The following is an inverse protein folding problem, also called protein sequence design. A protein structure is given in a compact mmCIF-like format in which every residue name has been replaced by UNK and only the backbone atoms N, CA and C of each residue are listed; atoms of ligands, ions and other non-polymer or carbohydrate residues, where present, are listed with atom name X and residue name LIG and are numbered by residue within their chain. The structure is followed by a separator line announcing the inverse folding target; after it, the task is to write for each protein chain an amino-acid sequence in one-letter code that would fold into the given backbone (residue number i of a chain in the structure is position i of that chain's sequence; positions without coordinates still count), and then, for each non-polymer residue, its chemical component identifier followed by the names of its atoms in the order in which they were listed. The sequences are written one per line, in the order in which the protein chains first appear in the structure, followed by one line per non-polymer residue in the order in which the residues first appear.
data_IF_236399874816
#
_entry.id   IF_236399874816
#
_cell.length_a   1.000
_cell.length_b   1.000
_cell.length_c   1.000
_cell.angle_alpha   90.00
_cell.angle_beta   90.00
_cell.angle_gamma   90.00
#
_symmetry.space_group_name_H-M   'P 1'
#
loop_
_entity.id
_entity.type
_entity.pdbx_description
1 polymer ?
#
# COMPACT_ATOMS: atom_id res chain seq x y z
N UNK A 1 5.90 -21.76 -25.39
CA UNK A 1 5.34 -20.87 -23.98
C UNK A 1 5.45 -22.65 -23.14
N UNK A 2 5.52 -21.51 -21.87
CA UNK A 2 5.90 -23.04 -20.53
C UNK A 2 4.52 -22.46 -20.15
N UNK A 3 3.93 -23.73 -19.97
CA UNK A 3 2.51 -24.35 -19.39
C UNK A 3 3.05 -24.19 -17.58
N UNK A 4 2.38 -23.56 -17.34
CA UNK A 4 2.36 -23.12 -15.28
C UNK A 4 0.83 -23.05 -14.86
N UNK A 5 0.83 -23.12 -13.25
CA UNK A 5 -0.42 -23.24 -12.54
C UNK A 5 -0.44 -22.03 -11.35
N UNK A 6 -1.51 -21.57 -11.60
CA UNK A 6 -2.17 -21.26 -9.94
C UNK A 6 -3.36 -21.95 -9.40
N UNK A 7 -2.39 -22.52 -7.65
CA UNK A 7 -3.07 -23.83 -6.98
C UNK A 7 -3.01 -22.91 -5.69
N UNK A 8 -4.70 -22.73 -5.58
CA UNK A 8 -5.73 -22.47 -4.62
C UNK A 8 -5.01 -23.32 -3.15
N UNK A 9 -5.49 -22.64 -2.53
CA UNK A 9 -4.67 -23.02 -0.57
C UNK A 9 -6.05 -24.36 -0.53
N UNK A 10 -7.38 -24.28 -1.65
CA UNK A 10 -8.32 -25.49 -0.98
C UNK A 10 -8.20 -26.39 -2.23
N UNK A 11 -6.60 -26.50 -2.94
CA UNK A 11 -6.46 -27.25 -3.85
C UNK A 11 -7.52 -27.28 -5.17
N UNK A 12 -8.08 -25.77 -5.35
CA UNK A 12 -8.77 -25.49 -6.62
C UNK A 12 -6.70 -24.85 -7.84
N UNK A 13 -7.21 -25.72 -9.23
CA UNK A 13 -5.89 -25.33 -10.07
C UNK A 13 -6.61 -24.33 -11.44
N UNK A 14 -6.08 -24.11 -11.63
CA UNK A 14 -5.81 -22.75 -12.71
C UNK A 14 -4.61 -22.82 -13.49
N UNK A 15 -4.77 -23.48 -14.75
CA UNK A 15 -3.93 -23.13 -15.93
C UNK A 15 -3.86 -22.10 -16.33
N UNK A 16 -2.35 -21.75 -16.94
CA UNK A 16 -1.78 -20.72 -17.60
C UNK A 16 -0.67 -20.64 -18.24
N UNK A 17 -0.29 -20.13 -18.90
CA UNK A 17 1.18 -19.64 -19.61
C UNK A 17 2.29 -18.90 -18.39
N UNK A 18 3.32 -19.54 -18.66
CA UNK A 18 4.61 -18.96 -17.43
C UNK A 18 5.36 -17.63 -17.87
N UNK A 19 5.58 -16.53 -17.49
CA UNK A 19 5.80 -15.49 -18.13
C UNK A 19 6.69 -14.74 -16.47
N UNK A 20 7.71 -13.77 -17.10
CA UNK A 20 8.97 -13.45 -16.02
C UNK A 20 9.64 -14.68 -15.09
N UNK A 21 10.27 -14.63 -14.17
CA UNK A 21 11.04 -15.23 -13.52
C UNK A 21 10.66 -16.74 -13.24
N UNK A 22 11.75 -17.64 -13.73
CA UNK A 22 11.49 -19.39 -14.03
C UNK A 22 11.58 -20.20 -12.29
N UNK A 23 10.84 -19.46 -11.10
CA UNK A 23 10.65 -19.45 -10.19
C UNK A 23 9.14 -19.85 -9.48
N UNK A 24 8.96 -20.71 -8.74
CA UNK A 24 8.01 -20.44 -7.72
C UNK A 24 7.38 -19.76 -6.72
N UNK A 25 6.51 -19.41 -6.50
CA UNK A 25 6.27 -18.83 -5.00
C UNK A 25 4.90 -18.99 -4.72
N UNK A 26 5.02 -18.73 -3.44
CA UNK A 26 4.07 -18.91 -2.81
C UNK A 26 3.48 -17.23 -2.14
N UNK A 27 2.24 -16.97 -2.02
CA UNK A 27 1.69 -16.05 -1.20
C UNK A 27 0.31 -15.54 -1.29
N UNK A 28 -0.33 -14.67 -0.81
CA UNK A 28 -1.46 -14.54 -0.31
C UNK A 28 -1.92 -14.05 -1.43
N UNK A 29 -3.34 -14.74 -2.25
CA UNK A 29 -3.66 -13.60 -3.71
C UNK A 29 -4.34 -12.56 -3.38
N UNK A 30 -3.98 -11.78 -3.88
CA UNK A 30 -5.36 -10.75 -3.68
C UNK A 30 -5.18 -9.81 -5.24
N UNK A 31 -6.46 -9.07 -5.37
CA UNK A 31 -6.98 -8.47 -6.93
C UNK A 31 -7.02 -7.11 -6.54
N UNK A 32 -6.41 -6.39 -8.08
CA UNK A 32 -6.80 -5.15 -8.02
C UNK A 32 -7.35 -4.80 -9.57
N UNK A 33 -8.02 -3.98 -9.37
CA UNK A 33 -9.42 -2.96 -10.24
C UNK A 33 -8.85 -2.46 -11.21
N UNK A 34 -7.55 -2.04 -10.86
CA UNK A 34 -7.19 -0.49 -11.68
C UNK A 34 -7.06 -1.00 -13.14
N UNK A 35 -7.31 -0.18 -14.03
CA UNK A 35 -7.18 -0.61 -15.12
C UNK A 35 -5.78 0.02 -15.63
N UNK A 36 -5.65 0.99 -15.26
CA UNK A 36 -3.90 1.09 -15.50
C UNK A 36 -3.07 1.39 -14.21
N UNK A 37 -1.76 1.64 -13.86
CA UNK A 37 -0.90 1.36 -12.76
C UNK A 37 -0.09 0.49 -12.14
N UNK A 38 -0.25 -0.57 -13.43
CA UNK A 38 0.09 -1.76 -12.80
C UNK A 38 2.05 -1.72 -12.40
N UNK A 39 2.56 -0.44 -13.05
CA UNK A 39 4.21 -0.09 -12.45
C UNK A 39 4.24 0.20 -11.32
N UNK A 40 3.18 1.03 -10.75
CA UNK A 40 2.61 1.12 -9.44
C UNK A 40 2.35 0.03 -8.00
N UNK A 41 1.78 -0.33 -9.22
CA UNK A 41 1.35 -1.93 -8.25
C UNK A 41 2.32 -2.71 -8.27
N UNK A 42 3.15 -3.02 -9.32
CA UNK A 42 4.71 -4.01 -9.12
C UNK A 42 5.58 -3.50 -8.09
N UNK A 43 5.19 -1.93 -7.57
CA UNK A 43 6.25 -1.20 -7.17
C UNK A 43 5.93 -0.42 -5.43
N UNK A 44 5.16 -1.40 -5.59
CA UNK A 44 4.39 -0.41 -3.88
C UNK A 44 4.49 -1.38 -3.26
N UNK A 45 5.46 -1.14 -2.30
CA UNK A 45 5.81 -2.57 -0.96
C UNK A 45 4.54 -2.60 -0.35
N UNK A 46 3.39 -1.93 -0.40
CA UNK A 46 2.85 -2.82 0.31
C UNK A 46 1.89 -3.78 0.18
N UNK A 47 2.39 -4.34 -1.25
CA UNK A 47 2.36 -6.07 -1.78
C UNK A 47 2.68 -6.73 -1.27
N UNK A 48 4.09 -6.29 -0.39
CA UNK A 48 4.80 -7.63 0.61
C UNK A 48 4.21 -8.89 1.18
N UNK A 49 4.75 -9.62 0.51
CA UNK A 49 4.26 -10.64 0.64
C UNK A 49 2.58 -11.82 -0.35
N UNK A 50 2.56 -10.89 -1.03
CA UNK A 50 0.88 -11.22 -2.10
C UNK A 50 1.27 -11.44 -2.98
N UNK A 51 0.72 -12.58 -3.80
CA UNK A 51 0.31 -12.21 -5.51
C UNK A 51 -0.18 -11.85 -5.87
N UNK A 52 -0.59 -10.81 -6.70
CA UNK A 52 -0.95 -9.95 -7.25
C UNK A 52 -1.53 -10.31 -8.64
N UNK A 53 -3.02 -10.51 -8.24
CA UNK A 53 -3.64 -10.70 -9.99
C UNK A 53 -4.39 -8.97 -10.39
N UNK A 54 -4.06 -8.49 -11.78
CA UNK A 54 -5.06 -7.25 -12.24
C UNK A 54 -6.36 -7.98 -12.68
N UNK A 55 -7.09 -7.58 -12.08
CA UNK A 55 -8.75 -7.62 -13.10
C UNK A 55 -9.05 -7.39 -14.28
N UNK A 56 -8.25 -6.09 -14.69
CA UNK A 56 -8.14 -5.77 -16.07
C UNK A 56 -7.26 -6.25 -17.51
N UNK A 57 -8.12 -6.41 -18.54
CA UNK A 57 -7.98 -7.55 -19.32
C UNK A 57 -6.56 -7.42 -19.78
N UNK A 58 -6.08 -6.84 -20.37
CA UNK A 58 -4.53 -6.53 -21.38
C UNK A 58 -3.27 -5.42 -20.16
N UNK A 59 -2.76 -6.19 -19.83
CA UNK A 59 -1.54 -5.30 -18.97
C UNK A 59 -0.12 -5.36 -19.41
N UNK A 60 1.06 -4.31 -19.68
CA UNK A 60 1.62 -4.60 -20.24
C UNK A 60 2.08 -3.40 -21.30
N UNK A 61 0.96 -3.14 -21.93
CA UNK A 61 0.66 -2.20 -23.25
C UNK A 61 1.73 -1.13 -23.49
N UNK A 62 1.72 0.07 -21.96
CA UNK A 62 2.89 1.02 -21.77
C UNK A 62 4.07 0.66 -21.55
N UNK A 63 4.65 -0.89 -21.66
CA UNK A 63 5.66 -1.30 -21.15
C UNK A 63 5.87 -1.05 -19.82
N UNK A 64 7.60 -0.87 -18.92
CA UNK A 64 7.49 -0.17 -17.72
C UNK A 64 8.59 0.78 -17.83
N UNK A 65 8.34 1.48 -16.92
CA UNK A 65 9.01 3.37 -16.43
C UNK A 65 9.28 3.21 -15.40
N UNK A 66 10.67 3.19 -15.71
CA UNK A 66 11.41 3.19 -14.06
C UNK A 66 11.25 4.43 -13.15
N UNK A 67 11.05 5.30 -14.16
CA UNK A 67 10.78 6.67 -13.08
C UNK A 67 9.33 7.03 -12.85
N UNK A 68 8.81 6.17 -13.15
CA UNK A 68 7.22 5.90 -12.13
C UNK A 68 7.41 5.23 -11.16
N UNK A 69 8.58 4.19 -10.56
CA UNK A 69 8.41 3.47 -9.36
C UNK A 69 7.98 4.22 -8.63
N UNK A 70 7.21 3.27 -7.53
CA UNK A 70 6.81 3.78 -5.93
C UNK A 70 7.88 3.22 -4.73
N UNK A 71 8.48 2.21 -5.63
CA UNK A 71 9.36 1.79 -4.51
C UNK A 71 10.42 0.56 -5.07
N UNK A 72 10.75 -0.45 -4.29
CA UNK A 72 11.00 -1.76 -4.46
C UNK A 72 9.73 -2.64 -4.88
N UNK A 73 10.17 -3.16 -6.12
CA UNK A 73 9.36 -4.57 -6.17
C UNK A 73 9.01 -5.85 -5.15
N UNK A 74 8.08 -5.85 -4.55
CA UNK A 74 7.99 -6.61 -3.41
C UNK A 74 7.03 -7.83 -3.25
N UNK A 75 6.05 -7.79 -4.66
CA UNK A 75 5.20 -8.80 -4.96
C UNK A 75 5.74 -10.39 -5.21
N UNK A 76 5.15 -11.32 -4.55
CA UNK A 76 5.50 -12.70 -4.70
C UNK A 76 5.00 -13.16 -5.98
N UNK A 77 4.27 -13.22 -6.44
CA UNK A 77 3.68 -12.89 -8.47
C UNK A 77 3.27 -12.20 -9.26
N UNK A 78 2.54 -12.42 -10.05
CA UNK A 78 2.10 -11.55 -10.72
C UNK A 78 0.97 -12.07 -11.42
N UNK A 79 -0.43 -12.20 -11.63
CA UNK A 79 -1.32 -12.76 -12.51
C UNK A 79 -1.55 -11.91 -13.36
N UNK A 80 -1.98 -11.89 -14.69
CA UNK A 80 -2.24 -11.59 -15.43
C UNK A 80 -3.75 -12.41 -17.06
N UNK A 81 -5.04 -11.67 -17.35
CA UNK A 81 -5.86 -12.27 -18.11
C UNK A 81 -4.44 -12.35 -19.62
N UNK A 82 -4.11 -11.04 -19.62
CA UNK A 82 -3.38 -10.87 -21.10
C UNK A 82 -2.27 -9.82 -20.88
N UNK A 83 -1.02 -10.57 -21.43
CA UNK A 83 0.00 -9.38 -21.45
C UNK A 83 0.25 -8.73 -22.86
N UNK A 84 0.76 -7.80 -23.01
CA UNK A 84 1.24 -6.95 -24.02
C UNK A 84 2.60 -7.46 -24.34
N UNK A 85 3.19 -8.49 -25.44
CA UNK A 85 4.96 -8.92 -25.33
C UNK A 85 5.46 -7.49 -25.52
N UNK A 86 4.77 -6.58 -26.76
CA UNK A 86 5.39 -5.10 -27.82
C UNK A 86 4.81 -4.31 -26.84
N UNK A 87 5.34 -3.39 -25.77
CA UNK A 87 4.46 -2.40 -25.55
C UNK A 87 4.62 -1.16 -26.61
N UNK A 88 3.76 -0.40 -26.15
CA UNK A 88 3.89 1.16 -27.33
C UNK A 88 4.15 2.18 -26.65
N UNK A 89 5.18 3.00 -25.92
CA UNK A 89 5.38 4.18 -25.08
C UNK A 89 6.63 4.57 -25.72
N UNK A 90 6.78 5.97 -25.65
CA UNK A 90 8.17 6.52 -25.89
C UNK A 90 9.15 6.83 -24.59
N UNK A 91 8.22 6.40 -23.48
CA UNK A 91 8.98 6.18 -22.11
C UNK A 91 9.65 4.79 -21.36
N UNK A 92 9.44 3.74 -22.67
CA UNK A 92 9.26 2.42 -22.28
C UNK A 92 10.97 1.99 -22.31
N UNK A 93 11.35 2.02 -20.99
CA UNK A 93 12.56 0.89 -20.50
C UNK A 93 12.43 -0.51 -21.08
N UNK A 94 11.63 -0.91 -20.73
CA UNK A 94 11.68 -2.60 -21.20
C UNK A 94 10.04 -3.36 -21.02
N UNK A 95 10.01 -4.42 -21.20
CA UNK A 95 8.71 -4.87 -21.21
C UNK A 95 8.70 -5.45 -19.95
N UNK A 96 7.17 -5.85 -19.64
CA UNK A 96 6.63 -6.51 -18.64
C UNK A 96 7.43 -8.38 -18.01
N UNK A 97 7.85 -8.62 -18.73
CA UNK A 97 8.03 -10.12 -18.75
C UNK A 97 9.53 -9.77 -18.60
N UNK A 98 10.43 -9.05 -18.52
CA UNK A 98 11.95 -8.79 -18.95
C UNK A 98 12.08 -7.92 -17.45
N UNK A 99 11.02 -7.23 -16.59
CA UNK A 99 11.32 -6.79 -15.67
C UNK A 99 10.71 -7.31 -14.15
N UNK A 100 10.05 -8.45 -14.93
CA UNK A 100 9.62 -9.29 -14.03
C UNK A 100 10.75 -10.41 -13.71
N UNK A 101 11.58 -10.85 -14.89
CA UNK A 101 12.80 -11.76 -14.60
C UNK A 101 13.98 -10.86 -13.97
N UNK A 102 13.87 -9.79 -14.35
CA UNK A 102 14.87 -8.68 -13.15
C UNK A 102 14.82 -9.11 -12.22
N UNK A 103 13.06 -8.62 -11.54
CA UNK A 103 12.97 -9.07 -9.98
C UNK A 103 12.85 -10.18 -9.58
N UNK A 104 13.20 -11.28 -10.28
CA UNK A 104 13.02 -12.42 -10.12
C UNK A 104 11.67 -13.43 -10.00
N UNK A 105 10.61 -12.15 -10.10
CA UNK A 105 8.94 -12.91 -9.84
C UNK A 105 8.58 -13.22 -10.87
N UNK A 106 7.66 -14.40 -10.52
CA UNK A 106 7.02 -15.32 -11.49
C UNK A 106 5.46 -14.81 -11.68
N UNK A 107 5.62 -15.04 -12.75
CA UNK A 107 4.40 -14.26 -14.09
C UNK A 107 3.29 -15.29 -13.99
N UNK A 108 2.26 -15.57 -14.29
CA UNK A 108 1.39 -16.51 -15.05
C UNK A 108 -0.07 -15.57 -15.55
N UNK A 109 0.12 -15.99 -17.13
CA UNK A 109 -1.19 -15.37 -17.66
C UNK A 109 -2.09 -16.11 -19.16
N UNK A 110 -3.00 -15.62 -19.38
CA UNK A 110 -4.11 -16.66 -19.39
C UNK A 110 -5.06 -17.42 -19.15
N UNK A 111 -4.91 -16.78 -17.75
CA UNK A 111 -6.04 -16.90 -16.22
C UNK A 111 -7.25 -16.41 -16.43
N UNK A 112 -8.25 -17.41 -15.92
CA UNK A 112 -9.27 -16.63 -16.06
C UNK A 112 -9.67 -15.89 -14.38
N UNK A 113 -9.22 -14.59 -14.83
CA UNK A 113 -9.05 -13.46 -13.35
C UNK A 113 -10.36 -12.83 -13.10
N UNK A 114 -11.49 -13.44 -14.16
CA UNK A 114 -12.53 -12.89 -13.38
C UNK A 114 -13.24 -13.92 -12.63
N UNK A 115 -13.37 -15.47 -12.97
CA UNK A 115 -13.28 -16.08 -11.83
C UNK A 115 -12.74 -16.53 -10.24
N UNK A 116 -11.33 -15.90 -10.50
CA UNK A 116 -10.91 -15.96 -9.42
C UNK A 116 -10.97 -14.83 -8.44
N UNK A 117 -11.62 -13.80 -9.00
CA UNK A 117 -11.95 -12.65 -8.44
C UNK A 117 -13.42 -12.88 -7.75
N UNK A 118 -14.28 -13.95 -8.51
CA UNK A 118 -15.36 -14.65 -7.90
C UNK A 118 -15.27 -15.27 -6.42
N UNK A 119 -14.18 -15.76 -6.82
CA UNK A 119 -13.78 -17.22 -5.50
C UNK A 119 -13.34 -16.21 -4.70
N UNK A 120 -12.71 -15.25 -4.30
CA UNK A 120 -11.53 -14.41 -3.51
C UNK A 120 -12.75 -13.35 -3.19
N UNK A 121 -13.71 -12.70 -3.85
CA UNK A 121 -15.09 -11.99 -2.97
C UNK A 121 -16.03 -13.25 -2.09
N UNK A 122 -16.12 -14.39 -3.02
CA UNK A 122 -17.09 -15.59 -1.97
C UNK A 122 -16.40 -16.03 -0.67
N UNK A 123 -14.91 -16.18 -0.75
CA UNK A 123 -14.38 -16.69 -0.22
C UNK A 123 -13.37 -16.24 1.15
N UNK A 124 -13.17 -15.27 0.82
CA UNK A 124 -11.84 -14.12 1.13
C UNK A 124 -10.62 -14.15 0.43
N UNK A 125 -10.17 -13.25 1.03
CA UNK A 125 -8.45 -13.89 0.32
C UNK A 125 -8.06 -15.18 0.89
N UNK A 126 -7.18 -15.43 -0.14
CA UNK A 126 -6.89 -16.92 -0.10
C UNK A 126 -5.16 -17.26 -0.26
N UNK A 127 -4.45 -17.83 0.22
CA UNK A 127 -3.31 -18.25 0.12
C UNK A 127 -3.17 -19.00 -1.79
N UNK A 128 -1.80 -18.80 -2.37
CA UNK A 128 -1.44 -19.40 -3.75
C UNK A 128 -0.24 -19.77 -4.01
N UNK A 129 -0.64 -20.82 -4.96
CA UNK A 129 1.72 -21.00 -5.47
C UNK A 129 1.25 -20.77 -6.97
N UNK A 130 2.23 -20.54 -7.55
CA UNK A 130 2.41 -20.00 -8.82
C UNK A 130 3.77 -21.34 -8.92
N UNK A 131 3.34 -22.34 -10.12
CA UNK A 131 4.64 -23.59 -9.77
C UNK A 131 4.55 -24.06 -11.58
N UNK A 132 5.21 -24.73 -11.52
CA UNK A 132 5.51 -25.38 -13.01
C UNK A 132 4.48 -26.84 -13.03
N UNK A 133 4.27 -27.92 -11.94
CA UNK A 133 3.59 -28.64 -11.55
C UNK A 133 2.84 -28.42 -10.19
N UNK A 134 1.34 -29.45 -10.25
CA UNK A 134 0.91 -29.12 -9.13
C UNK A 134 1.36 -30.01 -7.82
N UNK A 135 1.68 -29.13 -6.99
CA UNK A 135 2.10 -29.85 -5.79
C UNK A 135 1.03 -31.01 -5.17
N UNK A 136 2.01 -31.94 -4.73
CA UNK A 136 1.16 -32.73 -3.97
C UNK A 136 1.02 -32.62 -2.55
N UNK A 137 1.90 -31.48 -2.45
CA UNK A 137 1.04 -31.58 -0.70
C UNK A 137 0.85 -29.70 -0.65
N UNK A 138 0.25 -29.56 -0.41
CA UNK A 138 -0.39 -28.07 -0.25
C UNK A 138 -0.06 -27.37 0.95
N UNK A 139 0.52 -28.30 2.05
CA UNK A 139 0.82 -27.82 3.46
C UNK A 139 1.41 -26.51 3.34
N UNK A 140 2.53 -26.10 2.59
CA UNK A 140 3.01 -24.58 2.52
C UNK A 140 2.55 -23.59 2.23
N UNK A 141 1.12 -23.99 1.22
CA UNK A 141 0.33 -22.79 0.67
C UNK A 141 -0.62 -22.86 1.99
N UNK A 142 -1.33 -23.61 2.07
CA UNK A 142 -2.27 -23.77 3.09
C UNK A 142 -1.80 -22.26 4.65
N UNK A 143 -0.40 -23.09 5.46
CA UNK A 143 0.06 -22.10 6.34
C UNK A 143 1.06 -21.18 5.56
N UNK A 144 1.40 -20.60 4.54
CA UNK A 144 1.56 -19.92 4.39
C UNK A 144 1.17 -18.41 5.52
N UNK A 145 1.42 -17.16 5.84
CA UNK A 145 1.39 -16.00 6.41
C UNK A 145 2.20 -14.88 6.51
N UNK A 146 1.47 -13.95 5.73
CA UNK A 146 2.42 -12.40 5.48
C UNK A 146 2.68 -11.96 6.81
N UNK A 147 4.04 -12.40 7.15
CA UNK A 147 4.44 -11.61 8.76
C UNK A 147 5.97 -11.37 8.64
N UNK A 148 6.62 -10.22 9.64
CA UNK A 148 7.45 -9.48 9.56
C UNK A 148 7.97 -8.30 8.35
N UNK A 149 6.81 -8.15 7.66
CA UNK A 149 6.78 -7.40 5.80
C UNK A 149 7.44 -5.93 6.07
N UNK A 150 6.73 -5.45 7.38
CA UNK A 150 7.04 -4.31 7.54
C UNK A 150 8.79 -3.93 7.54
N UNK A 151 9.60 -4.42 8.77
CA UNK A 151 10.93 -4.58 8.76
C UNK A 151 11.89 -5.37 7.41
N UNK A 152 10.94 -5.63 6.35
CA UNK A 152 11.23 -6.23 5.29
C UNK A 152 11.79 -5.04 3.91
N UNK A 153 10.54 -4.52 3.96
CA UNK A 153 10.56 -3.38 3.20
C UNK A 153 10.64 -2.00 3.23
N UNK A 154 11.41 -1.56 5.14
CA UNK A 154 11.88 -0.41 5.51
C UNK A 154 12.87 -0.30 5.21
N UNK A 155 13.11 1.22 4.90
CA UNK A 155 14.94 1.84 4.94
C UNK A 155 16.03 1.39 5.78
N UNK A 156 17.23 0.83 5.15
CA UNK A 156 18.24 0.27 6.22
C UNK A 156 18.86 1.54 7.28
N UNK A 157 19.01 2.89 6.21
CA UNK A 157 19.09 4.39 6.68
C UNK A 157 18.47 5.05 6.03
N UNK A 158 18.75 6.26 7.12
CA UNK A 158 18.22 7.36 6.95
C UNK A 158 18.39 8.01 6.02
N UNK A 159 17.22 8.63 5.14
CA UNK A 159 17.81 9.44 3.73
C UNK A 159 17.09 10.87 3.65
N UNK A 160 17.64 12.12 2.95
CA UNK A 160 17.09 13.14 3.40
C UNK A 160 17.10 13.38 1.56
N UNK A 161 15.79 13.83 1.61
CA UNK A 161 15.17 14.56 0.61
C UNK A 161 14.98 16.28 0.33
N UNK A 162 16.00 17.06 -0.37
CA UNK A 162 15.73 18.45 0.28
C UNK A 162 14.43 18.87 -0.79
N UNK A 163 13.53 20.18 -0.12
CA UNK A 163 12.46 20.66 -0.68
C UNK A 163 12.78 21.14 -2.11
N UNK A 164 11.46 21.34 -2.97
CA UNK A 164 11.71 21.80 -4.45
C UNK A 164 11.08 23.45 -4.17
N UNK A 165 11.94 24.00 -4.27
CA UNK A 165 12.30 25.14 -3.93
C UNK A 165 12.67 25.59 -2.83
N UNK A 166 11.79 26.61 -2.26
CA UNK A 166 12.78 27.04 -0.73
C UNK A 166 12.46 25.95 0.55
N UNK A 167 12.97 25.93 1.43
CA UNK A 167 12.45 25.35 2.90
C UNK A 167 11.39 25.65 3.57
N UNK A 168 10.58 25.52 4.05
CA UNK A 168 9.67 25.78 4.87
C UNK A 168 9.62 25.10 6.22
N UNK A 169 9.25 23.38 5.83
CA UNK A 169 9.27 22.55 7.20
C UNK A 169 10.02 21.54 6.93
N UNK A 170 11.04 20.99 7.81
CA UNK A 170 11.38 19.81 7.68
C UNK A 170 10.37 18.80 8.39
N UNK A 171 10.10 17.42 7.49
CA UNK A 171 9.20 16.21 7.84
C UNK A 171 10.13 15.14 8.15
N UNK A 172 10.04 14.82 9.49
CA UNK A 172 10.54 12.97 9.36
C UNK A 172 9.58 11.72 9.18
N UNK A 173 9.80 11.68 8.28
CA UNK A 173 9.19 10.45 7.44
C UNK A 173 9.37 8.91 7.96
N UNK A 174 8.44 7.92 8.58
CA UNK A 174 8.66 6.47 9.14
C UNK A 174 8.39 5.65 8.27
N UNK A 175 9.70 5.15 7.78
CA UNK A 175 9.26 4.55 6.26
C UNK A 175 8.82 3.09 6.70
N UNK A 176 7.14 2.51 7.02
CA UNK A 176 6.75 1.74 6.84
C UNK A 176 6.95 0.54 5.42
N UNK A 177 7.34 0.98 4.62
CA UNK A 177 7.27 0.50 3.14
C UNK A 177 6.40 1.63 1.89
N UNK A 178 7.11 2.85 2.34
CA UNK A 178 6.78 4.39 1.91
C UNK A 178 6.69 4.37 0.24
N UNK A 179 5.70 4.36 -0.47
CA UNK A 179 5.69 4.94 -1.60
C UNK A 179 6.40 6.30 -1.63
N UNK A 180 7.51 6.20 -2.84
CA UNK A 180 7.91 7.52 -3.21
C UNK A 180 7.47 8.73 -3.44
N UNK A 181 6.00 8.41 -3.44
CA UNK A 181 5.07 9.92 -4.09
C UNK A 181 4.69 10.88 -3.22
N UNK A 182 4.67 9.87 -1.55
CA UNK A 182 4.42 10.59 -0.29
C UNK A 182 5.56 11.68 -0.08
N UNK A 183 7.27 11.55 -0.44
CA UNK A 183 7.87 12.06 -0.65
C UNK A 183 8.12 13.27 -1.46
N UNK A 184 7.46 13.03 -2.89
CA UNK A 184 7.33 13.76 -3.61
C UNK A 184 6.36 14.96 -3.38
N UNK A 185 5.60 14.76 -3.02
CA UNK A 185 4.18 15.25 -2.57
C UNK A 185 4.33 16.41 -1.39
N UNK A 186 5.16 15.67 -0.46
CA UNK A 186 5.38 16.61 0.55
C UNK A 186 6.55 17.73 -0.13
N UNK A 187 7.19 17.66 -0.72
CA UNK A 187 8.78 18.28 -1.46
C UNK A 187 8.42 19.27 -2.04
N UNK A 188 7.57 19.19 -2.60
CA UNK A 188 6.43 19.93 -4.00
C UNK A 188 5.92 21.30 -2.79
N UNK A 189 5.88 20.73 -1.72
CA UNK A 189 5.18 22.16 -0.37
C UNK A 189 6.13 23.07 0.69
N UNK A 190 7.44 22.40 -0.05
CA UNK A 190 8.39 23.60 0.91
C UNK A 190 8.73 22.55 2.09
N UNK A 191 8.43 21.11 1.81
CA UNK A 191 9.16 20.24 2.73
C UNK A 191 10.22 19.77 2.64
N UNK A 192 11.71 19.87 3.28
CA UNK A 192 12.53 19.16 3.57
C UNK A 192 11.83 17.52 3.90
N UNK A 193 12.46 16.29 3.92
CA UNK A 193 12.09 15.36 4.41
C UNK A 193 13.31 14.16 4.56
N UNK A 194 13.08 13.94 5.85
CA UNK A 194 13.89 12.59 6.19
C UNK A 194 13.44 11.64 6.39
N UNK A 195 13.45 10.63 5.73
CA UNK A 195 12.74 9.22 5.56
C UNK A 195 13.88 8.50 6.58
N UNK A 196 13.04 7.77 7.51
CA UNK A 196 14.04 6.83 8.84
C UNK A 196 13.21 6.07 8.86
N UNK A 197 14.47 4.66 9.13
CA UNK A 197 13.97 3.42 9.26
C UNK A 197 12.66 3.05 10.51
N UNK A 198 11.91 2.26 10.08
CA UNK A 198 10.64 2.20 11.07
C UNK A 198 11.53 1.49 12.41
N UNK A 199 12.38 1.42 12.24
CA UNK A 199 13.12 1.19 14.00
C UNK A 199 13.44 2.19 14.66
N UNK A 200 13.24 3.42 14.28
CA UNK A 200 14.08 4.82 14.71
C UNK A 200 12.70 5.24 16.16
N UNK A 201 13.50 5.38 17.31
CA UNK A 201 12.57 5.26 18.44
C UNK A 201 12.37 6.84 17.82
N UNK A 202 10.97 6.94 19.07
CA UNK A 202 10.44 8.35 19.18
C UNK A 202 10.87 9.38 19.60
N UNK A 203 12.36 9.07 20.77
CA UNK A 203 13.31 10.24 21.21
C UNK A 203 14.22 10.47 20.28
N UNK A 204 14.47 9.97 19.39
CA UNK A 204 15.35 10.03 18.38
C UNK A 204 14.76 11.23 17.35
N UNK A 205 13.37 10.84 16.88
CA UNK A 205 12.92 11.59 15.36
C UNK A 205 12.79 12.99 16.43
N UNK A 206 12.26 13.04 17.73
CA UNK A 206 11.79 14.14 18.44
C UNK A 206 13.43 15.39 18.59
N UNK A 207 14.45 14.50 18.93
CA UNK A 207 15.77 15.49 18.58
C UNK A 207 16.49 15.52 17.45
N UNK A 208 16.26 14.95 16.14
CA UNK A 208 15.90 15.34 15.28
C UNK A 208 14.81 17.05 15.10
N UNK A 209 14.49 17.76 15.97
CA UNK A 209 13.30 18.78 15.32
C UNK A 209 12.43 18.59 14.51
N UNK A 210 11.49 17.95 13.99
CA UNK A 210 10.76 17.84 12.85
C UNK A 210 9.65 18.90 13.18
N UNK A 211 9.46 19.93 11.74
CA UNK A 211 8.10 20.22 12.22
C UNK A 211 6.32 19.64 12.15
N UNK A 212 6.68 18.55 11.31
CA UNK A 212 5.68 17.63 11.37
C UNK A 212 6.37 16.27 11.42
N UNK A 213 5.65 15.14 11.43
CA UNK A 213 5.99 13.49 11.25
C UNK A 213 5.00 12.63 10.67
N UNK A 214 5.69 12.38 9.30
CA UNK A 214 4.40 11.57 8.48
C UNK A 214 4.84 10.24 8.65
N UNK A 215 3.59 9.17 9.03
CA UNK A 215 3.62 8.24 9.22
C UNK A 215 3.46 7.26 7.70
N UNK A 216 4.10 6.52 7.37
CA UNK A 216 3.83 6.03 5.84
C UNK A 216 2.82 4.92 5.56
N UNK A 217 2.55 4.66 3.89
CA UNK A 217 1.77 3.41 3.91
C UNK A 217 2.80 2.09 4.30
N UNK A 218 1.95 0.94 4.16
CA UNK A 218 2.94 -0.22 4.45
C UNK A 218 2.18 -1.68 4.38
N UNK A 219 2.59 -2.84 4.10
CA UNK A 219 1.96 -4.33 4.33
C UNK A 219 1.49 -4.93 5.95
N UNK A 220 1.08 -5.68 5.94
CA UNK A 220 0.79 -6.54 6.51
C UNK A 220 -0.31 -6.20 7.53
N UNK A 221 -0.12 -7.10 8.90
CA UNK A 221 -1.29 -6.60 9.69
C UNK A 221 -0.57 -5.66 10.72
N UNK A 222 -1.04 -4.80 11.18
CA UNK A 222 -1.24 -3.62 11.51
C UNK A 222 -0.83 -3.88 13.16
N UNK A 223 -1.62 -5.16 13.44
CA UNK A 223 -1.24 -5.61 14.81
C UNK A 223 0.07 -6.48 15.21
N UNK A 224 0.84 -6.68 14.46
CA UNK A 224 2.06 -7.22 14.44
C UNK A 224 3.23 -6.43 14.94
N UNK A 225 2.86 -5.07 14.49
CA UNK A 225 4.19 -3.70 14.56
C UNK A 225 3.96 -2.83 16.04
N UNK A 226 4.07 -4.10 17.00
CA UNK A 226 4.38 -3.24 18.29
C UNK A 226 4.70 -2.30 18.58
N UNK A 227 5.97 -2.33 18.74
CA UNK A 227 7.42 -1.21 18.35
C UNK A 227 6.78 0.00 17.70
N UNK A 228 6.40 0.14 16.46
CA UNK A 228 5.69 0.75 16.01
C UNK A 228 4.91 1.81 16.74
N UNK A 229 4.06 0.95 17.22
CA UNK A 229 2.73 1.35 18.07
C UNK A 229 3.33 2.42 18.93
N UNK A 230 4.14 1.60 20.14
CA UNK A 230 4.68 2.09 21.09
C UNK A 230 5.42 3.56 20.66
N UNK A 231 6.02 4.02 19.68
CA UNK A 231 6.93 5.18 19.33
C UNK A 231 5.78 5.94 18.68
N UNK A 232 4.34 5.82 18.37
CA UNK A 232 3.65 6.53 17.81
C UNK A 232 3.23 7.27 18.90
N UNK A 233 2.76 6.12 20.02
CA UNK A 233 2.04 7.06 21.26
C UNK A 233 3.05 7.72 21.95
N UNK A 234 4.17 7.53 21.57
CA UNK A 234 4.87 8.62 22.37
C UNK A 234 5.29 10.51 21.44
N UNK A 235 4.97 10.07 20.22
CA UNK A 235 5.01 10.56 19.62
C UNK A 235 3.11 12.06 19.95
N UNK A 236 2.78 11.16 19.89
CA UNK A 236 1.24 12.20 19.46
C UNK A 236 1.09 13.13 20.64
N UNK A 237 0.65 14.07 20.15
CA UNK A 237 0.43 15.28 20.91
C UNK A 237 1.56 16.17 21.33
N UNK A 238 2.78 15.77 20.94
CA UNK A 238 4.30 16.53 21.13
C UNK A 238 4.40 17.45 19.51
N UNK A 239 4.13 16.44 18.66
CA UNK A 239 4.45 17.25 17.08
C UNK A 239 3.31 16.73 16.13
N UNK A 240 3.16 17.58 15.46
CA UNK A 240 2.18 17.30 13.84
C UNK A 240 1.88 16.32 13.71
N UNK A 241 1.25 15.20 13.33
CA UNK A 241 1.07 13.90 12.23
C UNK A 241 0.03 14.09 11.69
N UNK A 242 0.57 12.99 10.54
CA UNK A 242 -0.25 12.67 9.02
C UNK A 242 0.16 11.12 8.93
N UNK A 243 -0.96 10.68 9.61
CA UNK A 243 -0.96 8.90 8.96
C UNK A 243 -1.41 8.68 6.98
N UNK A 244 -0.67 7.53 6.62
CA UNK A 244 -1.95 6.84 5.59
C UNK A 244 -1.60 5.41 5.82
N UNK A 245 -2.78 4.93 5.77
CA UNK A 245 -2.86 3.64 5.06
C UNK A 245 -2.47 2.74 6.60
N UNK A 246 -1.25 2.22 6.15
CA UNK A 246 -0.42 1.84 7.76
C UNK A 246 -0.51 2.14 8.97
N UNK A 247 -0.18 4.14 8.42
CA UNK A 247 0.41 5.11 9.44
C UNK A 247 -1.15 5.14 10.12
N UNK A 248 -2.31 5.23 9.39
CA UNK A 248 -3.83 5.33 9.86
C UNK A 248 -3.98 4.31 10.87
N UNK A 249 -3.80 2.93 10.52
CA UNK A 249 -4.03 2.11 11.36
C UNK A 249 -3.28 1.68 12.70
N UNK A 250 -1.77 2.17 12.54
CA UNK A 250 -0.98 2.21 13.59
C UNK A 250 -1.14 2.91 14.78
N UNK A 251 -1.56 4.51 14.00
CA UNK A 251 -2.25 5.65 15.04
C UNK A 251 -3.62 5.22 15.88
N UNK A 252 -4.40 4.24 15.04
CA UNK A 252 -5.89 3.99 16.00
C UNK A 252 -4.98 2.92 17.25
N UNK A 253 -4.44 2.02 16.50
CA UNK A 253 -3.87 0.94 17.42
C UNK A 253 -2.73 2.03 18.99
N UNK A 254 -2.72 2.32 18.66
CA UNK A 254 -1.22 3.45 19.55
C UNK A 254 -2.89 4.12 20.52
N UNK A 255 -3.88 4.64 20.52
CA UNK A 255 -5.05 5.43 20.83
C UNK A 255 -5.94 4.28 21.90
N UNK A 256 -5.69 3.01 21.73
CA UNK A 256 -6.31 1.83 22.04
C UNK A 256 -7.51 1.54 21.18
N UNK A 257 -7.36 1.79 19.92
CA UNK A 257 -8.46 1.31 19.02
C UNK A 257 -7.97 -0.21 18.62
N UNK A 258 -8.91 -0.83 17.88
CA UNK A 258 -8.66 -2.47 16.89
C UNK A 258 -8.68 -2.11 15.77
N UNK A 259 -8.39 -3.50 14.54
CA UNK A 259 -8.15 -3.37 13.75
C UNK A 259 -8.67 -4.93 13.33
N UNK A 260 -9.33 -4.72 12.59
CA UNK A 260 -10.02 -6.55 11.39
C UNK A 260 -9.65 -6.42 10.30
N UNK A 261 -9.21 -8.31 9.84
CA UNK A 261 -9.14 -8.52 8.41
C UNK A 261 -10.30 -8.26 7.61
N UNK A 262 -10.34 -7.50 6.74
CA UNK A 262 -11.18 -7.23 5.80
C UNK A 262 -11.10 -9.12 4.85
N UNK A 263 -12.40 -9.31 4.08
CA UNK A 263 -12.62 -10.25 3.73
C UNK A 263 -11.86 -10.73 2.39
N UNK A 264 -11.88 -9.74 2.03
CA UNK A 264 -10.91 -9.29 0.14
C UNK A 264 -10.42 -7.98 0.35
N UNK A 265 -10.52 -6.99 1.15
CA UNK A 265 -9.81 -5.98 1.04
C UNK A 265 -10.36 -4.67 0.26
N UNK A 266 -9.87 -3.68 0.07
CA UNK A 266 -10.12 -2.30 -0.41
C UNK A 266 -9.09 -2.20 -1.89
N UNK A 267 -9.35 -2.45 -2.78
CA UNK A 267 -7.84 -2.36 -3.67
C UNK A 267 -8.56 -1.57 -5.14
N UNK A 268 -7.96 -0.73 -5.48
CA UNK A 268 -8.30 -0.66 -6.72
C UNK A 268 -8.55 1.37 -6.55
N UNK A 269 -8.29 2.04 -7.74
CA UNK A 269 -8.61 3.94 -7.76
C UNK A 269 -10.08 4.13 -8.10
N UNK A 270 -10.67 3.55 -7.23
CA UNK A 270 -11.67 3.80 -7.43
C UNK A 270 -13.19 3.73 -6.49
N UNK A 271 -12.42 3.96 -5.41
CA UNK A 271 -13.17 3.69 -3.96
C UNK A 271 -13.71 5.06 -3.84
N UNK A 272 -15.00 5.05 -3.53
CA UNK A 272 -15.55 6.23 -2.97
C UNK A 272 -15.93 6.33 -1.40
N UNK A 273 -15.57 7.63 -0.89
CA UNK A 273 -15.03 7.79 0.66
C UNK A 273 -15.57 9.35 0.77
N UNK A 274 -16.86 9.25 1.31
CA UNK A 274 -17.68 10.19 2.21
C UNK A 274 -16.78 11.03 2.87
N UNK A 275 -16.93 12.28 2.94
CA UNK A 275 -16.24 13.09 4.13
C UNK A 275 -17.48 12.97 4.95
N UNK A 276 -17.29 12.92 6.43
CA UNK A 276 -17.89 12.76 7.41
C UNK A 276 -18.12 14.24 8.23
N UNK A 277 -17.23 15.09 7.98
CA UNK A 277 -17.71 16.79 7.94
C UNK A 277 -18.20 17.48 6.92
N UNK A 278 -18.24 16.89 5.72
CA UNK A 278 -18.80 17.51 4.81
C UNK A 278 -20.32 16.88 4.33
N UNK A 279 -20.27 17.57 3.04
CA UNK A 279 -21.10 16.96 2.22
C UNK A 279 -20.56 15.86 0.69
N UNK A 280 -19.23 16.16 0.70
CA UNK A 280 -18.57 15.35 -0.31
C UNK A 280 -18.09 13.75 -0.36
N UNK A 281 -18.12 13.51 -1.61
CA UNK A 281 -17.97 12.00 -1.64
C UNK A 281 -16.27 12.04 -2.69
N UNK A 282 -15.12 11.64 -2.24
CA UNK A 282 -14.32 11.55 -3.40
C UNK A 282 -14.17 10.35 -3.76
N UNK A 283 -13.44 10.26 -4.74
CA UNK A 283 -12.93 8.94 -5.31
C UNK A 283 -12.03 8.77 -4.80
N UNK A 284 -10.91 7.69 -4.56
CA UNK A 284 -10.02 7.38 -3.99
C UNK A 284 -9.35 6.08 -4.71
N UNK A 285 -7.82 5.98 -4.06
CA UNK A 285 -6.94 5.13 -4.44
C UNK A 285 -6.85 3.90 -2.87
N UNK A 286 -6.88 2.93 -3.45
CA UNK A 286 -6.84 2.17 -2.20
C UNK A 286 -6.29 1.16 -2.11
N UNK A 287 -5.45 0.45 -1.62
CA UNK A 287 -5.03 -0.86 -1.60
C UNK A 287 -4.69 -1.32 0.14
N UNK A 288 -5.54 -1.77 1.00
CA UNK A 288 -5.10 -2.48 2.11
C UNK A 288 -6.12 -3.77 2.28
N UNK A 289 -5.88 -4.52 3.31
CA UNK A 289 -6.63 -5.73 3.57
C UNK A 289 -6.84 -5.63 4.97
N UNK A 290 -6.38 -4.73 5.96
CA UNK A 290 -7.33 -4.31 7.13
C UNK A 290 -7.94 -3.25 7.16
N UNK A 291 -8.67 -2.80 8.17
CA UNK A 291 -9.42 -1.70 8.53
C UNK A 291 -9.17 -1.54 10.19
N UNK A 292 -9.60 -0.62 10.20
CA UNK A 292 -10.05 0.39 11.59
C UNK A 292 -11.64 -0.41 11.89
N UNK A 293 -11.99 -0.61 13.68
CA UNK A 293 -13.31 -1.23 13.76
C UNK A 293 -13.66 0.15 14.75
N UNK A 294 -14.47 1.07 14.10
CA UNK A 294 -15.06 2.11 14.26
C UNK A 294 -15.61 2.56 15.89
N UNK A 295 -15.77 1.26 16.04
CA UNK A 295 -17.03 1.27 17.42
C UNK A 295 -15.62 1.39 18.60
N UNK A 296 -14.45 1.28 18.11
CA UNK A 296 -13.70 1.30 18.73
C UNK A 296 -12.96 2.30 19.34
N UNK A 297 -13.21 3.18 18.50
CA UNK A 297 -12.32 4.62 18.41
C UNK A 297 -12.80 5.20 19.65
N UNK A 298 -12.38 5.47 20.49
CA UNK A 298 -12.43 5.94 21.78
C UNK A 298 -11.88 7.66 21.93
N UNK A 299 -10.97 7.88 21.44
CA UNK A 299 -10.30 8.92 20.89
C UNK A 299 -9.81 9.71 19.16
N UNK A 300 -10.15 11.13 19.43
CA UNK A 300 -10.33 11.17 17.78
C UNK A 300 -11.62 11.38 17.39
N UNK A 301 -12.39 11.32 16.37
CA UNK A 301 -13.55 11.47 15.30
C UNK A 301 -13.42 11.22 13.90
N UNK A 302 -14.00 10.06 13.88
CA UNK A 302 -13.87 9.44 12.06
C UNK A 302 -14.57 10.81 11.30
N UNK A 303 -13.74 10.82 10.23
CA UNK A 303 -13.80 12.09 9.55
C UNK A 303 -13.66 11.83 7.69
N UNK A 304 -13.61 10.51 7.61
CA UNK A 304 -13.72 9.78 6.48
C UNK A 304 -14.80 7.95 6.52
N UNK A 305 -15.44 7.92 5.62
CA UNK A 305 -16.22 6.54 5.78
C UNK A 305 -16.48 5.88 4.26
N UNK A 306 -16.43 4.65 4.15
CA UNK A 306 -15.77 4.05 2.87
C UNK A 306 -17.48 4.38 2.33
N UNK A 307 -17.69 5.02 1.18
CA UNK A 307 -19.65 5.15 1.00
C UNK A 307 -20.21 3.69 0.32
N UNK A 308 -19.82 2.58 0.30
CA UNK A 308 -20.40 1.50 -0.29
C UNK A 308 -20.43 0.62 0.97
N UNK A 309 -19.62 0.22 2.39
CA UNK A 309 -19.69 -0.51 3.09
C UNK A 309 -19.51 0.11 4.62
N UNK A 310 -19.58 1.15 4.58
CA UNK A 310 -18.92 2.46 5.78
C UNK A 310 -18.00 1.88 6.34
N UNK A 311 -16.43 1.10 6.17
CA UNK A 311 -15.62 1.00 6.87
C UNK A 311 -15.09 2.56 6.78
N UNK A 312 -13.98 2.84 7.87
CA UNK A 312 -13.45 3.68 8.46
C UNK A 312 -12.07 4.12 7.95
N UNK A 313 -12.50 4.95 6.71
CA UNK A 313 -11.39 5.49 5.83
C UNK A 313 -10.69 7.06 6.55
N UNK A 314 -10.63 7.03 7.86
CA UNK A 314 -10.07 8.62 8.26
C UNK A 314 -10.28 8.94 9.75
N UNK A 315 -9.37 8.99 10.47
CA UNK A 315 -9.92 9.96 11.50
C UNK A 315 -9.05 10.98 12.04
N UNK A 316 -9.70 11.90 12.72
CA UNK A 316 -9.15 13.42 13.04
C UNK A 316 -8.78 13.38 14.49
N UNK A 317 -7.93 13.49 15.15
CA UNK A 317 -7.09 13.68 16.47
C UNK A 317 -6.74 14.80 17.29
N UNK A 318 -8.00 15.98 17.03
CA UNK A 318 -7.37 17.74 17.39
C UNK A 318 -6.42 17.91 18.73
N UNK A 319 -7.11 16.87 19.56
CA UNK A 319 -6.04 16.85 20.95
C UNK A 319 -4.80 16.67 21.02
N UNK A 320 -4.44 15.80 19.70
CA UNK A 320 -3.52 15.01 19.79
C UNK A 320 -2.38 15.65 18.53
N UNK A 321 -2.84 16.72 18.23
CA UNK A 321 -2.32 17.40 16.58
C UNK A 321 -2.20 16.27 15.50
N UNK A 322 -2.74 15.50 15.31
CA UNK A 322 -3.10 14.14 13.79
C UNK A 322 -4.14 13.82 13.35
N UNK A 323 -4.09 13.61 12.29
CA UNK A 323 -5.05 13.32 11.52
C UNK A 323 -4.87 11.80 10.67
N UNK A 324 -5.11 11.16 10.46
CA UNK A 324 -4.60 9.91 9.67
C UNK A 324 -6.19 9.84 8.44
N UNK A 325 -5.52 9.17 7.44
CA UNK A 325 -6.77 8.38 6.59
C UNK A 325 -6.09 7.07 5.88
N UNK A 326 -6.94 5.90 5.46
CA UNK A 326 -6.80 4.89 4.99
C UNK A 326 -6.37 4.82 3.56
N UNK A 327 -6.96 5.34 2.60
CA UNK A 327 -6.64 5.76 1.44
C UNK A 327 -5.44 6.64 1.03
N UNK A 328 -5.16 6.46 -0.24
CA UNK A 328 -3.61 7.14 -0.93
C UNK A 328 -4.00 8.34 -1.54
N UNK A 329 -4.37 9.45 -0.70
CA UNK A 329 -3.77 10.74 -1.33
C UNK A 329 -2.90 11.21 -1.72
N UNK A 330 -1.53 10.46 -2.32
CA UNK A 330 -0.42 10.57 -3.11
C UNK A 330 -0.58 9.87 -4.32
N UNK A 331 -1.86 9.48 -4.15
CA UNK A 331 -2.24 8.34 -5.37
C UNK A 331 -1.59 8.59 -6.43
N UNK A 332 -0.49 7.96 -7.51
CA UNK A 332 0.19 8.23 -8.29
C UNK A 332 -0.61 8.01 -9.92
N UNK A 333 -1.52 6.45 -9.74
CA UNK A 333 -2.48 6.41 -10.22
C UNK A 333 -3.90 6.28 -9.64
N UNK A 334 -4.59 7.26 -10.12
CA UNK A 334 -5.61 7.01 -9.66
C UNK A 334 -6.10 9.04 -9.47
N UNK A 335 -7.28 8.96 -8.87
CA UNK A 335 -7.79 10.32 -8.71
C UNK A 335 -7.05 11.19 -7.39
N UNK A 336 -6.86 12.30 -8.22
CA UNK A 336 -5.96 13.61 -6.99
C UNK A 336 -7.26 14.68 -6.48
N UNK A 337 -8.36 13.77 -6.08
CA UNK A 337 -9.13 15.14 -5.66
C UNK A 337 -8.72 15.10 -3.93
N UNK A 338 -7.78 14.34 -3.89
CA UNK A 338 -7.55 14.30 -2.13
C UNK A 338 -6.52 14.60 -1.81
N UNK A 339 -5.52 15.12 -2.66
CA UNK A 339 -3.83 15.73 -2.67
C UNK A 339 -3.77 17.04 -1.93
N UNK A 340 -5.18 17.63 -1.34
CA UNK A 340 -5.49 18.47 -0.25
C UNK A 340 -5.04 18.31 0.93
N UNK A 341 -4.93 17.08 1.06
CA UNK A 341 -4.94 16.46 2.81
C UNK A 341 -3.00 17.06 3.44
N UNK A 342 -2.71 16.73 2.19
CA UNK A 342 -0.84 17.20 2.58
C UNK A 342 -1.01 19.27 2.81
N UNK A 343 -1.82 19.37 1.82
CA UNK A 343 -1.96 21.12 2.18
C UNK A 343 -2.45 21.15 4.01
N UNK A 344 -3.57 20.06 4.21
CA UNK A 344 -3.92 20.47 5.60
C UNK A 344 -2.65 20.09 6.46
N UNK A 345 -1.93 19.24 6.26
CA UNK A 345 -0.68 18.68 7.41
C UNK A 345 0.15 19.78 6.86
N UNK A 346 0.58 20.38 5.87
CA UNK A 346 1.07 21.69 5.89
C UNK A 346 0.53 22.77 7.12
N UNK A 347 -0.56 23.38 6.54
CA UNK A 347 -1.46 24.14 7.58
C UNK A 347 -1.23 23.79 9.42
N UNK A 348 -1.28 22.36 9.83
CA UNK A 348 -1.18 22.08 10.85
C UNK A 348 0.10 22.11 11.52
N UNK A 349 1.20 21.60 10.51
CA UNK A 349 2.55 22.31 11.17
C UNK A 349 2.79 23.94 11.30
N UNK A 350 2.17 24.57 10.77
CA UNK A 350 1.97 26.13 10.90
C UNK A 350 1.17 26.42 12.08
N UNK A 351 0.77 25.55 12.83
CA UNK A 351 -0.31 26.21 14.01
C UNK A 351 -1.44 25.98 14.06
N UNK A 352 -1.72 26.46 12.90
CA UNK A 352 -3.12 26.50 12.65
C UNK A 352 -4.35 25.29 12.89
N UNK A 353 -4.60 26.00 13.90
CA UNK A 353 -6.04 24.90 14.64
C UNK A 353 -6.60 25.84 13.63
N UNK A 354 -7.33 24.79 12.64
CA UNK A 354 -8.71 24.56 11.86
C UNK A 354 -9.74 23.54 12.03
#
# INVERSE_FOLDING_TARGET
MKKGYLVLQDGQVFEGVRFGADTAAVGELVFTTGMCGYIETLTDPSYAGQIVMQTYPLIGNYGIIREDFEGACCVKGYVVREWCEAPSNFRTDCDLDTYLKEQGVPGLWGVDTRELTRIIREHGVMNATICDEVPADLTPVETYAVTGVVEAVTCREPAVYPAEGEERFKVSLLDYGAKRNIVRELRKRGCTVTVLPATTSAEEILEGHPDGVMLSNGPGDPAENIYQIEQIKKLLGKVPMFGICLGHQLTALAVGGKTYKLKYGHRGVNQPVRDMNGVRTYITSQNHGYAVDSDTVKVGKISFANANDGTCEGIDYPDLKAFTVQFHPEACTGPKDTSFLFDRFVELMKGGDR
#
